data_IF_383707176043
#
_entry.id   IF_383707176043
#
_cell.length_a   1.000
_cell.length_b   1.000
_cell.length_c   1.000
_cell.angle_alpha   90.00
_cell.angle_beta   90.00
_cell.angle_gamma   90.00
#
_symmetry.space_group_name_H-M   'P 1'
#
loop_
_entity.id
_entity.type
_entity.pdbx_description
1 polymer ?
#
# COMPACT_ATOMS: atom_id res chain seq x y z
N UNK A 1 8.68 -15.54 32.07
CA UNK A 1 8.44 -16.16 30.68
C UNK A 1 6.92 -15.96 29.71
N UNK A 2 6.20 -17.34 29.96
CA UNK A 2 5.00 -17.45 29.29
C UNK A 2 4.36 -16.48 29.80
N UNK A 3 4.00 -16.18 30.82
CA UNK A 3 3.12 -15.12 30.94
C UNK A 3 3.29 -13.73 30.58
N UNK A 4 4.31 -13.33 30.84
CA UNK A 4 4.93 -11.79 29.40
C UNK A 4 4.31 -12.00 28.52
N UNK A 5 4.67 -13.17 27.91
CA UNK A 5 4.66 -13.06 26.25
C UNK A 5 3.04 -13.27 26.03
N UNK A 6 2.69 -14.07 26.96
CA UNK A 6 0.84 -14.15 27.08
C UNK A 6 0.14 -12.74 27.14
N UNK A 7 0.65 -11.76 28.17
CA UNK A 7 0.13 -10.64 28.21
C UNK A 7 0.76 -9.94 27.15
N UNK A 8 1.88 -9.64 26.51
CA UNK A 8 1.94 -8.84 25.19
C UNK A 8 1.32 -9.40 23.95
N UNK A 9 1.00 -10.37 23.73
CA UNK A 9 -0.09 -11.19 22.79
C UNK A 9 -1.23 -10.79 23.15
N UNK A 10 -2.12 -10.37 24.44
CA UNK A 10 -3.59 -9.86 24.54
C UNK A 10 -3.22 -8.23 24.07
N UNK A 11 -2.20 -7.94 24.68
CA UNK A 11 -1.93 -6.30 24.01
C UNK A 11 -1.87 -5.97 22.90
N UNK A 12 -1.27 -6.68 21.64
CA UNK A 12 -0.94 -6.29 20.45
C UNK A 12 -2.79 -6.69 19.48
N UNK A 13 -3.71 -7.44 20.16
CA UNK A 13 -4.99 -7.57 19.81
C UNK A 13 -5.73 -6.55 19.97
N UNK A 14 -5.47 -5.63 21.29
CA UNK A 14 -6.25 -4.50 21.68
C UNK A 14 -5.82 -2.85 20.92
N UNK A 15 -5.10 -3.48 19.56
CA UNK A 15 -4.73 -1.96 19.22
C UNK A 15 -5.64 -2.32 17.63
N UNK A 16 -5.88 -2.95 17.13
CA UNK A 16 -6.40 -3.32 15.58
C UNK A 16 -7.11 -2.33 15.23
N UNK A 17 -7.33 -1.14 14.71
CA UNK A 17 -7.84 -0.19 13.83
C UNK A 17 -8.15 -0.69 12.98
N UNK A 18 -9.49 -1.07 12.27
CA UNK A 18 -9.23 -1.65 10.79
C UNK A 18 -10.30 -1.07 9.75
N UNK A 19 -9.56 -0.39 9.03
CA UNK A 19 -9.47 0.18 8.00
C UNK A 19 -9.80 0.00 6.87
N UNK A 20 -11.06 0.34 6.14
CA UNK A 20 -10.82 -0.41 4.89
C UNK A 20 -10.47 0.39 4.01
N UNK A 21 -8.88 -0.36 3.85
CA UNK A 21 -8.63 0.08 1.58
C UNK A 21 -8.05 -1.16 1.12
N UNK A 22 -8.26 -1.08 0.21
CA UNK A 22 -8.61 -2.00 -0.98
C UNK A 22 -6.88 -1.63 -1.74
N UNK A 23 -6.21 -2.67 -1.32
CA UNK A 23 -4.56 -2.82 -1.97
C UNK A 23 -4.92 -3.63 -2.60
N UNK A 24 -4.24 -3.48 -3.94
CA UNK A 24 -4.30 -4.44 -4.83
C UNK A 24 -3.13 -5.65 -4.89
N UNK A 25 -3.33 -6.75 -5.37
CA UNK A 25 -2.41 -7.95 -5.31
C UNK A 25 -2.79 -9.12 -4.50
N UNK A 26 -2.86 -10.17 -5.19
CA UNK A 26 -3.54 -11.43 -5.18
C UNK A 26 -3.10 -11.83 -3.71
N UNK A 27 -1.28 -11.73 -3.45
CA UNK A 27 -0.85 -12.50 -2.54
C UNK A 27 -1.04 -11.74 -1.02
N UNK A 28 -1.07 -10.48 -1.03
CA UNK A 28 -1.85 -9.25 -0.22
C UNK A 28 -3.08 -9.18 -0.04
N UNK A 29 -3.71 -9.52 -0.98
CA UNK A 29 -5.64 -10.18 -0.11
C UNK A 29 -5.15 -11.48 0.14
N UNK A 30 -4.51 -12.44 0.01
CA UNK A 30 -4.65 -14.13 0.47
C UNK A 30 -4.16 -14.05 2.02
N UNK A 31 -3.11 -13.02 2.15
CA UNK A 31 -2.41 -13.15 3.55
C UNK A 31 -3.47 -11.93 4.32
N UNK A 32 -4.65 -11.61 4.67
CA UNK A 32 -5.24 -10.35 4.65
C UNK A 32 -4.94 -9.50 5.03
N UNK A 33 -3.68 -8.68 4.10
CA UNK A 33 -3.04 -7.55 3.79
C UNK A 33 -1.61 -7.38 5.22
N UNK A 34 -1.79 -8.54 5.86
CA UNK A 34 -0.42 -8.59 7.04
C UNK A 34 0.65 -8.47 5.89
N UNK A 35 1.33 -7.90 4.90
CA UNK A 35 2.27 -8.20 4.57
C UNK A 35 3.18 -7.17 4.46
N UNK A 36 2.75 -5.85 5.17
CA UNK A 36 4.04 -4.66 5.42
C UNK A 36 5.13 -5.30 5.18
N UNK A 37 5.83 -6.21 5.76
CA UNK A 37 7.18 -6.42 6.07
C UNK A 37 7.66 -7.86 5.01
N UNK A 38 7.08 -8.10 4.39
CA UNK A 38 7.03 -9.16 3.41
C UNK A 38 6.78 -9.07 1.75
N UNK A 39 5.60 -7.05 1.72
CA UNK A 39 5.37 -7.36 0.33
C UNK A 39 7.32 -6.85 -0.27
N UNK A 40 7.39 -8.05 -1.13
CA UNK A 40 8.66 -8.07 -2.08
C UNK A 40 8.41 -8.58 -3.43
N UNK A 41 7.16 -8.12 -4.00
CA UNK A 41 6.75 -8.11 -4.94
C UNK A 41 6.01 -6.77 -5.75
N UNK A 42 6.01 -6.64 -7.19
CA UNK A 42 5.37 -5.53 -7.95
C UNK A 42 4.47 -4.36 -7.31
N UNK A 43 3.40 -5.40 -6.55
CA UNK A 43 2.41 -4.60 -5.88
C UNK A 43 2.54 -3.82 -4.62
N UNK A 44 3.91 -3.89 -4.22
CA UNK A 44 4.71 -3.26 -3.22
C UNK A 44 4.32 -1.78 -3.42
N UNK A 45 4.33 -1.20 -4.50
CA UNK A 45 4.20 0.10 -4.51
C UNK A 45 2.92 0.28 -4.12
N UNK A 46 1.69 -0.01 -3.94
CA UNK A 46 -0.01 -0.13 -3.36
C UNK A 46 0.04 -0.26 -1.76
N UNK A 47 0.93 -0.92 -1.16
CA UNK A 47 1.20 -1.20 0.17
C UNK A 47 2.88 -0.50 0.44
N UNK A 48 3.76 -1.30 1.12
CA UNK A 48 5.08 -1.15 1.55
C UNK A 48 6.52 -0.81 -0.14
N UNK A 49 6.41 0.43 -0.11
CA UNK A 49 7.21 0.69 -1.18
C UNK A 49 8.78 0.23 -0.93
N UNK A 50 8.76 0.42 0.74
CA UNK A 50 10.34 -0.18 0.67
C UNK A 50 10.37 -1.66 -0.33
N UNK A 51 9.56 -2.18 -0.18
CA UNK A 51 9.48 -3.81 -0.63
C UNK A 51 9.95 -3.98 -2.27
N UNK A 52 10.09 -2.94 -2.74
CA UNK A 52 10.41 -2.50 -4.54
C UNK A 52 11.92 -3.27 -4.34
N UNK A 53 12.76 -1.97 -3.56
CA UNK A 53 14.00 -2.78 -3.42
C UNK A 53 14.60 -3.76 -3.58
N UNK A 54 13.34 -5.12 -3.17
CA UNK A 54 13.98 -6.42 -3.28
C UNK A 54 13.93 -7.42 -4.28
N UNK A 55 13.21 -6.15 -5.34
CA UNK A 55 13.13 -6.96 -7.49
C UNK A 55 14.60 -6.61 -7.53
N UNK A 56 14.75 -7.54 -7.74
CA UNK A 56 16.30 -8.07 -8.44
C UNK A 56 16.06 -8.11 -10.42
N UNK A 57 14.54 -8.32 -10.87
CA UNK A 57 14.53 -7.87 -12.19
C UNK A 57 13.43 -7.40 -12.03
N UNK A 58 12.98 -6.45 -13.54
CA UNK A 58 11.85 -6.21 -13.99
C UNK A 58 10.57 -6.86 -14.30
N UNK A 59 9.77 -6.15 -13.18
CA UNK A 59 8.38 -6.92 -12.78
C UNK A 59 7.36 -5.91 -13.46
N UNK A 60 6.29 -6.85 -13.42
CA UNK A 60 5.19 -5.98 -13.86
C UNK A 60 4.22 -6.96 -14.10
N UNK A 61 2.68 -6.52 -13.10
CA UNK A 61 1.70 -7.48 -12.60
C UNK A 61 0.39 -6.75 -12.87
N UNK A 62 -0.48 -7.45 -13.50
CA UNK A 62 -1.91 -7.04 -13.54
C UNK A 62 -3.12 -7.80 -12.28
N UNK A 63 -3.53 -7.07 -11.38
CA UNK A 63 -4.28 -7.37 -10.29
C UNK A 63 -5.81 -6.88 -11.04
N UNK A 64 -6.86 -8.19 -10.74
CA UNK A 64 -8.59 -7.70 -11.26
C UNK A 64 -9.50 -8.39 -10.05
N UNK A 65 -10.22 -7.72 -9.22
CA UNK A 65 -11.44 -8.41 -8.10
C UNK A 65 -12.44 -8.21 -8.50
N UNK A 66 -13.14 -8.76 -8.80
CA UNK A 66 -14.22 -8.42 -10.15
C UNK A 66 -15.65 -7.93 -9.50
N UNK A 67 -15.88 -8.51 -8.13
CA UNK A 67 -17.27 -8.26 -7.10
C UNK A 67 -16.50 -8.78 -5.61
N UNK A 68 -15.75 -8.31 -4.71
CA UNK A 68 -15.64 -8.47 -3.69
C UNK A 68 -16.98 -8.79 -2.77
N UNK A 69 -17.02 -10.24 -2.09
CA UNK A 69 -18.29 -10.66 -1.72
C UNK A 69 -19.53 -10.35 -2.59
N UNK A 70 -19.46 -10.27 -3.92
CA UNK A 70 -20.17 -10.83 -4.55
C UNK A 70 -21.09 -9.69 -4.99
N UNK A 71 -20.40 -8.21 -4.59
CA UNK A 71 -20.80 -6.82 -5.03
C UNK A 71 -19.80 -6.01 -6.00
N UNK A 72 -20.73 -5.77 -6.93
CA UNK A 72 -19.69 -5.35 -8.24
C UNK A 72 -19.15 -4.23 -8.25
N UNK A 73 -20.07 -3.37 -7.85
CA UNK A 73 -19.67 -2.04 -7.57
C UNK A 73 -18.58 -1.70 -6.58
N UNK A 74 -17.85 -3.24 -5.83
CA UNK A 74 -16.63 -2.83 -5.27
C UNK A 74 -15.87 -3.37 -5.69
N UNK A 75 -15.69 -3.41 -7.53
CA UNK A 75 -14.97 -3.90 -8.46
C UNK A 75 -13.47 -3.31 -8.48
N UNK A 76 -11.90 -3.68 -8.29
CA UNK A 76 -10.93 -3.31 -8.51
C UNK A 76 -10.19 -4.04 -9.30
N UNK A 77 -9.87 -2.91 -10.52
CA UNK A 77 -8.41 -3.27 -11.51
C UNK A 77 -7.07 -2.72 -10.93
N UNK A 78 -6.04 -3.43 -11.10
CA UNK A 78 -4.95 -2.29 -10.95
C UNK A 78 -3.91 -3.04 -11.78
N UNK A 79 -2.95 -2.03 -12.21
CA UNK A 79 -1.01 -2.44 -12.66
C UNK A 79 -0.36 -2.07 -12.16
N UNK A 80 0.76 -2.89 -11.96
CA UNK A 80 1.80 -2.19 -11.37
C UNK A 80 3.02 -2.62 -12.42
N UNK A 81 4.24 -2.13 -12.20
CA UNK A 81 5.35 -2.15 -13.12
C UNK A 81 6.32 -1.50 -12.12
N UNK A 82 7.59 -2.60 -12.24
CA UNK A 82 8.99 -2.25 -11.26
C UNK A 82 10.20 -2.27 -12.22
N UNK A 83 11.34 -1.28 -12.06
CA UNK A 83 12.05 -1.09 -13.01
C UNK A 83 13.15 -0.75 -11.51
N UNK A 84 14.07 -2.06 -11.55
CA UNK A 84 15.17 -1.97 -10.55
C UNK A 84 16.73 -1.54 -11.17
N UNK A 85 17.17 -0.55 -11.06
CA UNK A 85 18.37 0.14 -11.24
C UNK A 85 19.52 0.08 -10.17
N UNK A 86 20.96 0.59 -11.20
CA UNK A 86 21.79 0.73 -9.72
C UNK A 86 21.69 1.75 -8.50
N UNK A 87 20.89 2.67 -9.09
CA UNK A 87 20.58 3.18 -7.76
C UNK A 87 19.35 3.82 -6.95
N UNK A 88 18.40 2.25 -7.32
CA UNK A 88 17.83 1.87 -6.25
C UNK A 88 16.05 1.29 -7.88
N UNK A 89 15.05 1.07 -7.32
CA UNK A 89 13.87 0.54 -8.42
C UNK A 89 13.08 1.80 -8.05
N UNK A 90 12.63 1.76 -9.59
CA UNK A 90 11.47 2.58 -9.77
C UNK A 90 10.17 2.08 -9.80
N UNK A 91 9.24 2.48 -9.78
CA UNK A 91 7.77 1.57 -9.50
C UNK A 91 6.79 3.06 -10.51
N UNK A 92 6.00 2.27 -11.04
CA UNK A 92 4.76 3.12 -12.03
C UNK A 92 3.26 2.16 -11.58
N UNK A 93 2.58 2.69 -10.99
CA UNK A 93 0.95 1.79 -11.14
C UNK A 93 -0.27 2.49 -11.42
N UNK A 94 -1.38 1.98 -11.74
CA UNK A 94 -2.60 2.53 -12.35
C UNK A 94 -3.73 1.38 -11.50
N UNK A 95 -4.38 2.27 -10.70
CA UNK A 95 -5.56 1.54 -9.86
C UNK A 95 -7.27 2.15 -10.59
N UNK A 96 -7.53 1.52 -10.58
CA UNK A 96 -9.28 1.50 -10.91
C UNK A 96 -10.08 0.87 -9.55
N UNK A 97 -10.94 1.75 -8.82
CA UNK A 97 -11.95 0.77 -7.76
C UNK A 97 -13.28 2.02 -8.21
N UNK A 98 -14.34 0.69 -8.20
CA UNK A 98 -15.84 0.99 -8.01
C UNK A 98 -16.29 1.07 -9.52
N UNK A 99 -17.66 1.63 -9.73
CA UNK A 99 -18.12 1.65 -10.59
C UNK A 99 -18.72 3.12 -11.58
N UNK A 100 -19.69 3.43 -11.98
CA UNK A 100 -20.87 4.44 -13.10
C UNK A 100 -20.69 5.58 -11.96
N UNK A 101 -21.13 5.02 -10.90
CA UNK A 101 -21.78 6.62 -9.57
C UNK A 101 -20.66 7.09 -8.83
N UNK A 102 -19.86 5.76 -8.52
CA UNK A 102 -18.57 6.28 -7.51
C UNK A 102 -17.27 5.31 -8.37
N UNK A 103 -16.25 6.21 -8.97
CA UNK A 103 -15.10 5.81 -9.11
C UNK A 103 -14.30 6.22 -8.84
N UNK A 104 -13.17 5.80 -8.36
CA UNK A 104 -11.58 6.31 -8.03
C UNK A 104 -10.97 5.90 -9.07
N UNK A 105 -9.71 6.57 -9.80
CA UNK A 105 -8.97 6.41 -10.66
C UNK A 105 -7.39 6.92 -10.19
N UNK A 106 -6.40 6.50 -9.82
CA UNK A 106 -5.12 6.38 -9.30
C UNK A 106 -4.01 6.04 -10.26
N UNK A 107 -3.16 7.05 -10.28
CA UNK A 107 -1.55 6.57 -10.94
C UNK A 107 -0.53 6.91 -9.63
N UNK A 108 0.21 6.08 -9.64
CA UNK A 108 1.43 5.73 -8.54
C UNK A 108 2.71 5.66 -9.15
N UNK A 109 3.23 6.61 -8.73
CA UNK A 109 4.82 6.66 -8.92
C UNK A 109 5.83 6.82 -7.92
N UNK A 110 6.94 5.46 -7.56
CA UNK A 110 7.33 4.75 -6.47
C UNK A 110 8.94 5.04 -6.78
N UNK A 111 9.29 5.02 -5.56
CA UNK A 111 11.33 4.97 -5.50
C UNK A 111 11.98 3.91 -4.27
N UNK A 112 12.70 3.51 -4.25
CA UNK A 112 12.63 2.72 -3.27
C UNK A 112 14.49 2.42 -3.59
N UNK A 113 14.52 2.06 -2.22
CA UNK A 113 16.54 1.85 -1.97
C UNK A 113 16.84 0.93 -0.70
N UNK A 114 17.92 -0.04 -1.28
CA UNK A 114 18.52 -0.88 -0.16
C UNK A 114 19.35 0.58 0.12
N UNK A 115 19.52 0.71 1.54
CA UNK A 115 20.32 1.42 2.61
C UNK A 115 21.34 0.90 2.63
N UNK A 116 20.87 -0.27 3.57
CA UNK A 116 22.10 -1.49 3.78
C UNK A 116 21.29 -2.97 3.17
N UNK A 117 22.16 -3.98 3.53
CA UNK A 117 21.84 -5.09 3.04
C UNK A 117 20.62 -5.48 3.69
N UNK A 118 20.41 -5.21 4.87
CA UNK A 118 19.28 -5.11 5.79
C UNK A 118 18.19 -4.17 6.18
N UNK A 119 18.31 -3.61 5.78
CA UNK A 119 16.98 -1.88 5.82
C UNK A 119 17.18 -1.24 4.08
N UNK A 120 15.97 -1.47 3.66
CA UNK A 120 15.43 -0.86 2.55
C UNK A 120 14.24 0.45 3.56
N UNK A 121 13.89 1.40 2.17
CA UNK A 121 13.28 2.60 1.91
C UNK A 121 12.66 2.69 0.85
N UNK A 122 11.15 3.20 1.50
CA UNK A 122 11.07 3.58 -0.25
C UNK A 122 9.58 4.84 0.08
N UNK A 123 9.28 5.25 -1.22
CA UNK A 123 8.25 6.17 -1.07
C UNK A 123 7.72 6.49 -2.54
N UNK A 124 6.14 5.94 -1.99
CA UNK A 124 5.44 6.08 -3.19
C UNK A 124 4.35 7.86 -3.19
N UNK A 125 4.24 8.31 -4.69
CA UNK A 125 3.49 9.51 -5.12
C UNK A 125 1.98 9.08 -5.50
N UNK A 126 0.97 9.15 -5.12
CA UNK A 126 -0.08 8.63 -5.37
C UNK A 126 -1.31 9.86 -6.15
N UNK A 127 -1.24 10.26 -7.44
CA UNK A 127 -2.41 10.94 -7.76
C UNK A 127 -3.74 9.88 -7.81
N UNK A 128 -4.64 10.54 -6.86
CA UNK A 128 -6.19 10.10 -6.48
C UNK A 128 -7.09 10.83 -7.37
N UNK A 129 -8.22 10.59 -8.65
CA UNK A 129 -9.20 11.00 -8.36
C UNK A 129 -10.45 10.37 -8.35
N UNK A 130 -10.92 11.20 -7.45
CA UNK A 130 -12.56 10.53 -7.17
C UNK A 130 -13.57 10.94 -7.85
N UNK A 131 -14.49 10.17 -9.12
CA UNK A 131 -15.83 11.14 -9.48
C UNK A 131 -16.71 10.95 -8.97
N UNK A 132 -18.03 11.11 -8.91
CA UNK A 132 -19.05 11.20 -8.13
C UNK A 132 -20.10 11.43 -9.62
N UNK A 133 -20.99 10.36 -10.40
CA UNK A 133 -21.97 11.06 -10.95
C UNK A 133 -22.65 12.23 -10.16
N UNK A 134 -23.00 13.07 -10.96
CA UNK A 134 -23.68 14.06 -10.39
C UNK A 134 -23.22 15.38 -9.73
N UNK A 135 -22.17 15.22 -8.74
CA UNK A 135 -21.34 15.62 -7.95
C UNK A 135 -20.22 15.75 -8.28
N UNK A 136 -19.43 15.94 -9.37
CA UNK A 136 -18.45 16.57 -9.94
C UNK A 136 -17.61 15.31 -9.45
N UNK A 137 -16.04 15.53 -10.16
CA UNK A 137 -14.50 14.64 -9.82
C UNK A 137 -13.69 15.81 -9.07
N UNK A 138 -12.98 15.06 -8.16
CA UNK A 138 -11.65 15.90 -7.29
C UNK A 138 -10.23 14.72 -7.40
N UNK A 139 -9.56 15.87 -7.65
CA UNK A 139 -7.64 14.96 -7.51
C UNK A 139 -7.34 15.17 -7.01
N UNK A 140 -6.48 14.75 -5.84
CA UNK A 140 -5.49 14.71 -5.15
C UNK A 140 -4.22 14.36 -4.59
N UNK A 141 -3.51 14.39 -3.91
CA UNK A 141 -1.92 13.49 -4.05
C UNK A 141 -1.94 13.41 -2.52
N UNK A 142 -1.35 11.82 -2.37
CA UNK A 142 -0.98 11.28 -1.92
C UNK A 142 0.67 11.13 -1.19
N UNK A 143 0.96 10.93 -0.72
CA UNK A 143 2.62 10.57 0.07
C UNK A 143 2.83 8.94 0.46
N UNK A 144 3.06 7.93 0.50
CA UNK A 144 3.29 6.53 1.62
C UNK A 144 4.82 6.89 1.11
N UNK A 145 5.59 6.52 2.74
CA UNK A 145 6.52 6.53 2.84
C UNK A 145 6.33 4.67 3.78
N UNK A 146 7.51 3.93 3.07
CA UNK A 146 7.79 3.18 3.88
C UNK A 146 9.49 2.25 4.29
N UNK A 147 9.32 1.45 4.81
CA UNK A 147 10.92 1.33 5.44
C UNK A 147 10.53 -0.59 5.93
N UNK A 148 11.75 -1.19 5.60
CA UNK A 148 11.69 -2.46 6.05
C UNK A 148 13.13 -2.65 6.32
N UNK A 149 13.37 -3.41 7.77
CA UNK A 149 14.22 -4.31 8.34
C UNK A 149 14.06 -5.89 8.54
N UNK A 150 15.53 -6.22 8.28
CA UNK A 150 16.20 -7.59 7.76
C UNK A 150 16.53 -8.08 9.95
N UNK A 151 15.99 -8.50 11.10
CA UNK A 151 16.76 -8.99 11.90
C UNK A 151 17.01 -10.05 12.15
N UNK A 152 18.09 -10.47 11.65
CA UNK A 152 18.89 -11.80 10.75
C UNK A 152 18.14 -12.64 9.95
N UNK A 153 18.10 -13.66 10.07
CA UNK A 153 17.52 -14.39 8.35
C UNK A 153 15.93 -15.00 8.92
N UNK A 154 15.42 -14.95 9.51
CA UNK A 154 13.90 -15.45 10.24
C UNK A 154 13.15 -13.89 10.56
N UNK A 155 13.28 -13.02 10.65
CA UNK A 155 12.19 -11.46 10.91
C UNK A 155 12.71 -10.75 10.01
N UNK A 156 11.47 -10.37 9.57
CA UNK A 156 11.72 -9.20 8.86
C UNK A 156 10.15 -8.39 9.35
N UNK A 157 10.92 -6.72 9.87
CA UNK A 157 10.22 -6.07 10.18
C UNK A 157 9.72 -5.08 9.28
N UNK A 158 8.61 -4.58 8.70
CA UNK A 158 8.05 -3.46 8.09
C UNK A 158 7.39 -2.40 8.81
N UNK A 159 7.35 -0.96 8.03
CA UNK A 159 6.28 0.30 8.39
C UNK A 159 6.23 0.87 7.56
N UNK A 160 5.10 1.56 7.56
CA UNK A 160 4.44 2.32 6.31
C UNK A 160 3.91 3.23 7.26
N UNK A 161 4.13 4.54 6.71
CA UNK A 161 2.78 5.61 6.85
C UNK A 161 2.63 5.99 5.40
N UNK A 162 0.97 6.16 5.46
CA UNK A 162 0.27 6.49 4.54
C UNK A 162 -0.29 7.79 4.49
N UNK A 163 -0.70 8.57 3.25
CA UNK A 163 -1.29 9.90 3.50
C UNK A 163 0.03 11.01 4.50
N UNK A 164 1.13 10.76 4.37
CA UNK A 164 2.21 11.39 5.28
C UNK A 164 2.68 13.11 5.16
N UNK A 165 1.80 13.44 4.06
CA UNK A 165 1.19 15.01 3.69
C UNK A 165 0.14 15.41 4.54
N UNK A 166 -0.44 14.49 5.44
CA UNK A 166 -2.34 14.80 5.09
C UNK A 166 -2.91 16.03 4.72
N UNK A 167 -2.65 15.32 3.33
CA UNK A 167 -3.33 15.84 2.42
C UNK A 167 -5.10 15.33 2.55
N UNK A 168 -6.09 16.23 2.31
CA UNK A 168 -7.08 16.46 2.40
C UNK A 168 -8.15 16.49 0.82
N UNK A 169 -9.61 15.73 1.14
CA UNK A 169 -10.05 16.40 -0.20
C UNK A 169 -10.90 17.44 -0.28
N UNK A 170 -10.77 18.64 0.80
CA UNK A 170 -11.30 19.20 0.81
C UNK A 170 -10.70 20.23 2.16
N UNK A 171 -11.22 21.38 2.19
CA UNK A 171 -11.18 22.48 3.62
C UNK A 171 -11.30 21.67 4.95
N UNK A 172 -12.45 20.83 5.05
CA UNK A 172 -12.56 19.77 6.22
C UNK A 172 -11.42 19.36 6.47
N UNK A 173 -10.77 19.06 7.71
CA UNK A 173 -9.95 18.38 8.24
C UNK A 173 -10.18 17.03 8.30
N UNK A 174 -8.90 16.86 8.14
CA UNK A 174 -8.78 14.81 8.15
C UNK A 174 -9.87 14.11 7.65
N UNK A 175 -10.53 14.04 6.21
CA UNK A 175 -11.25 13.38 4.89
C UNK A 175 -10.22 11.95 5.02
N UNK A 176 -8.88 12.49 4.84
CA UNK A 176 -8.41 11.17 4.29
C UNK A 176 -7.16 10.97 5.53
N UNK A 177 -7.61 9.92 6.45
CA UNK A 177 -6.56 9.33 7.24
C UNK A 177 -5.30 9.22 7.29
N UNK A 178 -4.56 9.62 7.99
CA UNK A 178 -3.05 9.00 8.16
C UNK A 178 -3.20 7.54 8.76
N UNK A 179 -2.64 6.75 7.99
CA UNK A 179 -2.46 5.26 8.33
C UNK A 179 -0.75 4.73 9.00
N UNK A 180 -0.67 3.84 9.74
CA UNK A 180 0.76 3.92 10.26
C UNK A 180 0.00 2.53 10.94
N UNK A 181 1.20 1.40 9.74
CA UNK A 181 1.29 0.04 9.89
C UNK A 181 2.95 -0.72 9.88
#
# INVERSE_FOLDING_TARGET
>A
MKRVLATLFVLLFLFSNCFSQVDPGARQIALARSNVSTSQDVFSIYNNPAGLSSLISREGGIFYSPAPFGIRELSTGSAAFCEPTSIGSFGAGFSVYGFDLYRETSVALAYSRKITSDFSIGITSIYRNISIRNYGSRGFLLFNAGANAKLGSKINLGFIIENATRSSLSNYANQIPVVLH
#
